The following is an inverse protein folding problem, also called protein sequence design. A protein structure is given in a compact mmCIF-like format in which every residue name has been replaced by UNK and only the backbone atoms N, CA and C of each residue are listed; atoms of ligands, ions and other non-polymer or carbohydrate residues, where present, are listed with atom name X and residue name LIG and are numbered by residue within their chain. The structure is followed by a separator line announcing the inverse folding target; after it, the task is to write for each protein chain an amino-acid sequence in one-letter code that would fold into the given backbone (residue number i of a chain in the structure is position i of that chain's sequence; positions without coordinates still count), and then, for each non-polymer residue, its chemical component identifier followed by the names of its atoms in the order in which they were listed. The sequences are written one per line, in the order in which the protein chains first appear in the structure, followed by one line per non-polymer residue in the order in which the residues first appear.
data_IF_688333446107
#
_entry.id   IF_688333446107
#
_cell.length_a   1.000
_cell.length_b   1.000
_cell.length_c   1.000
_cell.angle_alpha   90.00
_cell.angle_beta   90.00
_cell.angle_gamma   90.00
#
_symmetry.space_group_name_H-M   'P 1'
#
loop_
_entity.id
_entity.type
_entity.pdbx_description
1 polymer ?
#
# COMPACT_ATOMS: atom_id res chain seq x y z
N UNK A 1 34.02 27.24 -8.00
CA UNK A 1 32.99 27.27 -7.56
C UNK A 1 31.65 26.89 -8.26
N UNK A 2 31.00 25.61 -8.32
CA UNK A 2 29.72 25.44 -8.92
C UNK A 2 28.80 24.97 -8.20
N UNK A 3 27.79 26.41 -7.51
CA UNK A 3 26.62 25.76 -6.46
C UNK A 3 26.15 24.50 -7.13
N UNK A 4 26.16 23.77 -5.90
CA UNK A 4 25.86 22.44 -6.04
C UNK A 4 23.83 22.62 -5.69
N UNK A 5 23.01 22.09 -6.37
CA UNK A 5 21.73 22.33 -6.68
C UNK A 5 21.26 22.01 -5.38
N UNK A 6 20.17 22.65 -4.69
CA UNK A 6 19.26 22.46 -3.17
C UNK A 6 18.45 21.54 -3.56
N UNK A 7 19.18 21.11 -2.67
CA UNK A 7 18.62 19.31 -2.34
C UNK A 7 17.43 19.79 -1.73
N UNK A 8 16.08 19.78 -2.24
CA UNK A 8 14.70 19.72 -1.59
C UNK A 8 14.93 18.54 -0.54
N UNK A 9 14.54 18.85 0.20
CA UNK A 9 14.21 17.90 1.46
C UNK A 9 12.83 16.66 1.49
N UNK A 10 13.20 15.64 1.59
CA UNK A 10 12.20 14.04 1.34
C UNK A 10 11.33 15.18 1.80
N UNK A 11 10.86 15.77 3.10
CA UNK A 11 9.95 16.28 3.70
C UNK A 11 9.04 17.09 2.87
N UNK A 12 10.15 18.15 2.34
CA UNK A 12 9.54 19.20 1.46
C UNK A 12 8.94 18.65 0.27
N UNK A 13 9.63 17.40 -0.49
CA UNK A 13 8.50 16.91 -1.58
C UNK A 13 7.49 16.42 -0.89
N UNK A 14 6.96 15.97 0.05
CA UNK A 14 6.27 15.07 0.30
C UNK A 14 5.18 16.22 0.73
N UNK A 15 5.35 17.39 1.08
CA UNK A 15 4.42 18.27 1.69
C UNK A 15 3.95 18.96 0.55
N UNK A 16 4.49 18.99 -0.52
CA UNK A 16 4.17 19.59 -2.04
C UNK A 16 3.32 18.58 -2.54
N UNK A 17 3.49 17.30 -2.45
CA UNK A 17 3.07 15.77 -3.36
C UNK A 17 1.89 16.02 -2.55
N UNK A 18 1.58 16.46 -1.20
CA UNK A 18 0.20 15.86 -0.62
C UNK A 18 -0.75 17.34 -0.47
N UNK A 19 0.03 18.85 -0.56
CA UNK A 19 -0.45 19.82 -0.27
C UNK A 19 -1.16 19.61 0.96
N UNK A 20 -0.14 19.34 1.66
CA UNK A 20 0.59 19.69 3.29
C UNK A 20 1.53 20.65 3.53
N UNK A 21 1.37 21.47 4.62
CA UNK A 21 2.20 22.29 5.08
C UNK A 21 3.69 21.46 6.19
N UNK A 22 4.98 21.41 6.37
CA UNK A 22 5.56 20.78 6.94
C UNK A 22 5.20 20.44 8.08
N UNK A 23 4.36 21.31 8.74
CA UNK A 23 3.91 21.56 10.37
C UNK A 23 2.83 20.46 9.86
N UNK A 24 2.12 20.47 9.24
CA UNK A 24 0.40 19.74 8.93
C UNK A 24 1.21 17.93 9.16
N UNK A 25 2.45 17.88 8.17
CA UNK A 25 2.66 16.64 7.74
C UNK A 25 3.74 16.76 9.07
N UNK A 26 3.97 17.07 9.89
CA UNK A 26 4.95 16.76 11.30
C UNK A 26 3.40 15.89 12.41
N UNK A 27 2.52 17.28 12.51
CA UNK A 27 1.75 16.64 13.92
C UNK A 27 0.68 15.47 12.20
N UNK A 28 0.62 15.21 11.25
CA UNK A 28 -0.57 13.99 10.93
C UNK A 28 -0.56 12.86 11.68
N UNK A 29 -1.87 12.54 11.97
CA UNK A 29 -1.68 11.38 12.91
C UNK A 29 -2.84 10.39 12.15
N UNK A 30 -2.58 9.50 11.13
CA UNK A 30 -3.72 8.75 10.79
C UNK A 30 -4.39 8.13 11.45
N UNK A 31 -6.02 8.47 11.24
CA UNK A 31 -6.97 7.66 11.83
C UNK A 31 -7.34 6.60 11.46
N UNK A 32 -8.14 5.83 11.76
CA UNK A 32 -8.74 4.65 11.70
C UNK A 32 -10.32 4.13 12.62
N UNK A 33 -11.39 4.55 11.79
CA UNK A 33 -12.62 3.14 12.32
C UNK A 33 -12.50 1.93 12.41
N UNK A 34 -12.67 0.98 13.62
CA UNK A 34 -12.40 0.09 13.64
C UNK A 34 -13.96 -0.71 13.36
N UNK A 35 -14.07 -1.97 12.70
CA UNK A 35 -14.51 -2.71 12.64
C UNK A 35 -14.89 -4.50 13.08
N UNK A 36 -15.67 -4.98 12.95
CA UNK A 36 -14.98 -6.63 13.04
C UNK A 36 -15.95 -7.27 12.04
N UNK A 37 -15.68 -8.14 11.17
CA UNK A 37 -16.49 -9.02 10.29
C UNK A 37 -16.12 -10.37 10.77
N UNK A 38 -17.15 -11.52 10.55
CA UNK A 38 -16.56 -12.57 10.47
C UNK A 38 -15.73 -12.97 9.37
N UNK A 39 -14.72 -13.74 9.42
CA UNK A 39 -14.35 -14.60 8.26
C UNK A 39 -15.07 -15.34 7.59
N UNK A 40 -14.80 -15.77 6.19
CA UNK A 40 -15.29 -17.14 5.60
C UNK A 40 -15.25 -18.20 5.52
N UNK A 41 -13.67 -18.23 6.24
CA UNK A 41 -13.28 -19.47 7.25
C UNK A 41 -13.45 -19.89 8.44
N UNK A 42 -14.38 -18.71 8.69
CA UNK A 42 -14.60 -18.82 10.57
C UNK A 42 -13.46 -17.94 11.43
N UNK A 43 -13.85 -17.44 12.55
CA UNK A 43 -12.55 -16.67 13.34
C UNK A 43 -13.32 -14.77 13.00
N UNK A 44 -12.55 -14.35 13.09
CA UNK A 44 -12.81 -12.20 12.91
C UNK A 44 -11.76 -11.79 12.29
N UNK A 45 -12.16 -10.56 11.35
CA UNK A 45 -11.06 -10.20 10.80
C UNK A 45 -11.62 -7.96 11.37
N UNK A 46 -10.58 -7.97 11.75
CA UNK A 46 -10.53 -6.20 12.20
C UNK A 46 -10.53 -6.02 10.79
N UNK A 47 -11.31 -4.78 10.72
CA UNK A 47 -10.88 -4.03 9.01
C UNK A 47 -10.75 -2.49 10.03
N UNK A 48 -9.71 -1.85 9.57
CA UNK A 48 -9.61 -0.25 9.73
C UNK A 48 -9.54 0.40 8.86
N UNK A 49 -10.76 1.36 8.81
CA UNK A 49 -11.59 1.88 7.75
C UNK A 49 -10.39 3.55 8.17
N UNK A 50 -9.97 4.16 7.26
CA UNK A 50 -9.64 4.84 7.27
C UNK A 50 -10.75 6.29 7.01
N UNK A 51 -10.28 7.30 8.34
CA UNK A 51 -11.38 8.41 7.72
C UNK A 51 -11.26 9.17 6.24
N UNK A 52 -12.04 10.25 6.44
CA UNK A 52 -11.50 10.87 4.94
C UNK A 52 -9.97 11.40 4.34
N UNK A 53 -9.75 11.94 5.32
CA UNK A 53 -8.59 13.16 5.44
C UNK A 53 -7.10 11.83 5.32
N UNK A 54 -7.21 10.46 6.12
CA UNK A 54 -6.20 9.67 5.81
C UNK A 54 -6.23 9.22 4.80
N UNK A 55 -7.68 8.73 4.06
CA UNK A 55 -7.66 8.14 2.90
C UNK A 55 -7.25 8.98 1.34
N UNK A 56 -7.29 9.98 1.80
CA UNK A 56 -6.59 11.30 1.05
C UNK A 56 -5.19 11.20 0.37
N UNK A 57 -4.74 11.13 2.04
CA UNK A 57 -3.15 11.32 2.01
C UNK A 57 -2.42 9.79 1.62
N UNK A 58 -3.49 8.72 1.56
CA UNK A 58 -2.71 7.05 1.24
C UNK A 58 -3.03 7.36 -0.26
N UNK A 59 -4.03 7.51 -0.76
CA UNK A 59 -4.34 7.86 -2.20
C UNK A 59 -2.78 8.30 -3.14
N UNK A 60 -3.07 9.41 -2.52
CA UNK A 60 -2.11 10.86 -3.09
C UNK A 60 -0.99 10.01 -2.49
N UNK A 61 -0.47 9.30 -2.27
CA UNK A 61 0.85 8.74 -2.16
C UNK A 61 0.37 7.34 -3.21
N UNK A 62 -0.38 6.45 -3.33
CA UNK A 62 -0.09 6.03 -4.07
C UNK A 62 -0.22 6.10 -5.10
N UNK A 63 -0.97 7.43 -5.55
CA UNK A 63 -0.67 7.76 -7.53
C UNK A 63 0.41 8.44 -7.68
N UNK A 64 1.27 8.83 -6.85
CA UNK A 64 2.06 9.79 -7.18
C UNK A 64 3.25 9.20 -6.35
N UNK A 65 3.63 8.23 -5.80
CA UNK A 65 4.58 8.10 -5.15
C UNK A 65 4.14 6.34 -5.56
N UNK A 66 3.63 6.08 -5.08
CA UNK A 66 3.90 3.91 -4.69
C UNK A 66 3.65 2.92 -5.82
N UNK A 67 2.38 3.42 -6.72
CA UNK A 67 1.83 3.43 -7.89
C UNK A 67 2.68 3.43 -8.79
N UNK A 68 3.52 3.85 -8.78
CA UNK A 68 5.12 4.31 -10.23
C UNK A 68 6.60 3.05 -10.18
N UNK A 69 6.16 2.37 -8.86
CA UNK A 69 6.92 0.96 -8.89
C UNK A 69 6.24 0.18 -10.13
N UNK A 70 7.52 -0.59 -10.48
CA UNK A 70 7.19 -1.30 -11.39
C UNK A 70 7.13 -2.90 -10.30
N UNK A 71 6.18 -3.54 -10.49
CA UNK A 71 5.79 -5.09 -9.80
C UNK A 71 6.88 -6.42 -10.65
N UNK A 72 6.60 -6.71 -10.01
CA UNK A 72 7.19 -8.34 -10.56
C UNK A 72 6.41 -9.08 -11.32
N UNK A 73 6.90 -9.31 -12.78
CA UNK A 73 6.03 -9.40 -14.22
C UNK A 73 4.76 -10.63 -13.52
N UNK A 74 5.26 -11.43 -12.44
CA UNK A 74 4.18 -12.47 -11.72
C UNK A 74 3.38 -12.23 -10.86
N UNK A 75 3.11 -10.56 -10.60
CA UNK A 75 2.06 -10.49 -9.56
C UNK A 75 1.33 -9.90 -9.76
N UNK A 76 0.24 -10.43 -9.84
CA UNK A 76 -1.44 -10.12 -10.12
C UNK A 76 -2.15 -9.47 -8.99
N UNK A 77 -1.67 -9.82 -8.12
CA UNK A 77 -2.59 -8.76 -6.70
C UNK A 77 -2.28 -7.55 -6.60
N UNK A 78 -3.58 -6.86 -6.56
CA UNK A 78 -3.76 -5.41 -6.70
C UNK A 78 -2.93 -4.36 -7.38
N UNK A 79 -2.77 -5.02 -8.70
CA UNK A 79 -1.82 -4.60 -10.00
C UNK A 79 -2.94 -3.84 -10.71
N UNK A 80 -3.02 -3.23 -11.49
CA UNK A 80 -4.13 -2.55 -12.54
C UNK A 80 -3.79 -2.83 -13.93
N UNK A 81 -4.50 -3.34 -14.11
CA UNK A 81 -5.06 -3.98 -15.30
C UNK A 81 -4.90 -5.81 -15.33
N UNK A 82 -4.86 -6.10 -14.22
CA UNK A 82 -4.50 -7.61 -14.03
C UNK A 82 -6.00 -8.07 -12.92
N UNK A 83 -6.40 -9.39 -13.40
CA UNK A 83 -7.36 -9.58 -12.58
C UNK A 83 -7.01 -11.19 -11.81
N UNK A 84 -8.00 -11.84 -11.13
CA UNK A 84 -7.37 -13.06 -10.97
C UNK A 84 -7.76 -14.23 -11.44
N UNK A 85 -8.14 -13.78 -13.16
CA UNK A 85 -8.49 -14.64 -14.00
C UNK A 85 -6.56 -14.88 -14.51
N UNK A 86 -6.01 -13.46 -14.89
CA UNK A 86 -4.52 -13.24 -15.67
C UNK A 86 -3.85 -14.32 -14.26
N UNK A 87 -4.08 -14.47 -12.97
CA UNK A 87 -3.18 -14.94 -11.80
C UNK A 87 -3.59 -16.39 -12.26
N UNK A 88 -5.05 -16.76 -12.64
CA UNK A 88 -5.02 -18.26 -12.55
C UNK A 88 -4.40 -19.11 -13.95
N UNK A 89 -4.34 -18.17 -14.92
CA UNK A 89 -4.38 -18.80 -16.23
C UNK A 89 -2.90 -19.41 -16.59
N UNK A 90 -1.48 -18.84 -16.13
CA UNK A 90 -0.62 -19.57 -16.00
C UNK A 90 -0.66 -21.62 -15.05
N UNK A 91 -1.59 -21.96 -14.31
CA UNK A 91 -1.68 -22.82 -13.30
C UNK A 91 -2.25 -23.79 -13.97
N UNK A 92 -3.50 -23.53 -14.79
CA UNK A 92 -4.38 -24.25 -16.04
C UNK A 92 -3.40 -25.41 -16.80
N UNK A 93 -3.85 -26.33 -16.13
CA UNK A 93 -3.42 -27.95 -16.95
C UNK A 93 -2.06 -28.27 -16.59
N UNK A 94 -2.12 -27.77 -15.05
CA UNK A 94 -0.33 -28.00 -14.62
C UNK A 94 -0.75 -29.55 -13.90
N UNK A 95 -0.07 -30.26 -13.77
CA UNK A 95 -0.40 -31.39 -12.51
C UNK A 95 -0.45 -31.40 -11.28
N UNK A 96 0.39 -29.71 -11.06
CA UNK A 96 0.76 -29.64 -9.43
C UNK A 96 0.78 -28.49 -9.36
N UNK A 97 0.28 -27.60 -8.31
CA UNK A 97 0.26 -26.13 -7.72
C UNK A 97 0.30 -26.72 -6.42
N UNK A 98 1.65 -25.55 -6.22
CA UNK A 98 1.74 -25.17 -4.91
C UNK A 98 0.64 -23.97 -4.09
N UNK A 99 -0.03 -24.18 -2.97
CA UNK A 99 -0.47 -22.76 -2.92
C UNK A 99 0.25 -22.24 -1.20
N UNK A 100 0.36 -20.87 -1.23
CA UNK A 100 0.84 -20.95 -0.11
C UNK A 100 0.22 -19.52 0.03
N UNK A 101 -0.06 -18.78 1.74
CA UNK A 101 -0.15 -18.01 1.92
C UNK A 101 0.59 -17.52 3.51
N UNK A 102 0.48 -15.99 3.54
CA UNK A 102 1.45 -15.73 4.81
C UNK A 102 0.18 -15.43 5.46
N UNK A 103 0.13 -16.17 6.90
CA UNK A 103 -0.70 -15.91 8.13
C UNK A 103 -0.60 -14.38 8.24
N UNK A 104 -1.71 -13.71 8.74
CA UNK A 104 -1.94 -12.01 9.12
C UNK A 104 -0.65 -11.27 8.47
N UNK A 105 -1.09 -11.32 7.25
CA UNK A 105 0.26 -10.34 6.36
C UNK A 105 -0.12 -8.76 6.85
N UNK A 106 -0.85 -8.22 6.91
CA UNK A 106 -1.20 -6.90 6.89
C UNK A 106 -0.43 -6.74 8.73
N UNK A 107 -1.31 -6.99 9.50
CA UNK A 107 -0.85 -6.86 11.16
C UNK A 107 0.81 -7.40 11.55
N UNK A 108 1.59 -8.44 10.47
CA UNK A 108 2.84 -8.64 10.66
C UNK A 108 3.56 -7.86 9.69
N UNK A 109 3.04 -6.83 9.26
CA UNK A 109 4.29 -5.80 8.01
C UNK A 109 4.79 -4.68 9.06
N UNK A 110 5.78 -4.68 9.32
CA UNK A 110 6.49 -3.85 10.21
C UNK A 110 7.31 -2.83 9.63
N UNK A 111 7.68 -1.70 9.87
CA UNK A 111 8.49 -0.42 9.24
C UNK A 111 9.86 -1.27 8.96
N UNK A 112 10.73 -1.90 10.16
CA UNK A 112 11.83 -2.41 10.18
C UNK A 112 12.04 -3.67 8.81
N UNK A 113 10.78 -3.48 8.20
CA UNK A 113 10.52 -4.71 7.40
C UNK A 113 10.31 -4.07 5.82
N UNK A 114 9.93 -3.01 5.98
CA UNK A 114 9.89 -1.72 4.16
C UNK A 114 11.29 -1.30 4.29
#
# INVERSE_FOLDING_TARGET
MVSSPNTVSGVDRLSEMLGMSVQELENFSPQYKHAVIKKRSGGNRLLQMPNDETKRVQRLLLDKLIGRYKTHASCCGFSKGLSIIDNARPHVGRETVIKLDIQDFFPNTTVDRI
#
